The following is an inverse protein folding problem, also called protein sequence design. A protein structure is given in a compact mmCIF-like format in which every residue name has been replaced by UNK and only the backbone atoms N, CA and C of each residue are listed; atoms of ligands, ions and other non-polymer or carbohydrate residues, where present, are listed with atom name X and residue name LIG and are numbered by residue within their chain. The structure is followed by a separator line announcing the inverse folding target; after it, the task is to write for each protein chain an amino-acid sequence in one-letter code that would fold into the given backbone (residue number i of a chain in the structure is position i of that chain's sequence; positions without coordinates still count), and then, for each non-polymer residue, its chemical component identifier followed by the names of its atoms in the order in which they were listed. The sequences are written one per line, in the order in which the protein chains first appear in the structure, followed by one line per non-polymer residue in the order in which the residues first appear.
data_IF_018693337999
#
_entry.id   IF_018693337999
#
_cell.length_a   1.000
_cell.length_b   1.000
_cell.length_c   1.000
_cell.angle_alpha   90.00
_cell.angle_beta   90.00
_cell.angle_gamma   90.00
#
_symmetry.space_group_name_H-M   'P 1'
#
loop_
_entity.id
_entity.type
_entity.pdbx_description
1 polymer ?
#
# COMPACT_ATOMS: atom_id res chain seq x y z
N UNK A 1 48.44 11.86 56.51
CA UNK A 1 48.09 11.03 55.52
C UNK A 1 46.58 10.95 55.19
N UNK A 2 46.21 11.06 54.36
CA UNK A 2 44.66 11.03 53.13
C UNK A 2 44.07 9.56 53.51
N UNK A 3 42.84 9.71 54.17
CA UNK A 3 42.11 8.55 53.66
C UNK A 3 40.60 9.18 52.31
N UNK A 4 40.65 9.24 51.24
CA UNK A 4 39.78 9.20 50.39
C UNK A 4 38.59 8.29 50.56
N UNK A 5 37.13 8.43 50.62
CA UNK A 5 36.08 7.91 51.06
C UNK A 5 35.34 8.13 49.53
N UNK A 6 35.51 7.49 48.84
CA UNK A 6 35.13 7.77 47.30
C UNK A 6 33.47 7.23 47.67
N UNK A 7 32.39 8.17 47.42
CA UNK A 7 31.25 7.59 47.35
C UNK A 7 30.86 6.90 45.88
N UNK A 8 30.97 6.06 45.90
CA UNK A 8 30.31 5.11 44.66
C UNK A 8 29.11 5.27 44.51
N UNK A 9 28.28 6.01 43.57
CA UNK A 9 26.87 6.75 42.92
C UNK A 9 26.68 5.47 42.05
N UNK A 10 25.62 4.60 42.39
CA UNK A 10 25.65 3.51 41.40
C UNK A 10 23.84 4.36 40.66
N UNK A 11 24.01 5.05 39.59
CA UNK A 11 22.69 5.34 38.70
C UNK A 11 23.10 3.98 38.36
N UNK A 12 21.27 3.32 38.73
CA UNK A 12 21.20 2.40 38.15
C UNK A 12 19.87 2.98 37.02
N UNK A 13 20.34 3.35 36.29
CA UNK A 13 19.71 3.55 34.62
C UNK A 13 18.62 2.52 34.16
N UNK A 14 17.35 3.00 34.88
CA UNK A 14 16.11 2.02 34.04
C UNK A 14 16.28 2.54 32.81
N UNK A 15 16.74 1.35 32.12
CA UNK A 15 16.43 2.06 30.61
C UNK A 15 15.32 1.07 30.23
N UNK A 16 14.51 2.16 29.75
CA UNK A 16 12.74 1.77 28.99
C UNK A 16 13.24 0.96 28.32
N UNK A 17 12.47 -0.51 28.34
CA UNK A 17 12.89 -1.42 27.45
C UNK A 17 11.82 -0.78 26.52
N UNK A 18 12.36 -0.42 25.28
CA UNK A 18 11.75 0.37 24.27
C UNK A 18 11.46 -1.26 23.18
N UNK A 19 10.48 -2.01 23.87
CA UNK A 19 9.81 -3.02 23.34
C UNK A 19 9.71 -2.77 21.70
N UNK A 20 10.83 -2.89 20.82
CA UNK A 20 10.31 -3.23 19.24
C UNK A 20 9.55 -4.41 19.50
N UNK A 21 8.33 -3.57 18.50
CA UNK A 21 7.43 -4.58 18.33
C UNK A 21 7.73 -5.36 17.48
N UNK A 22 7.88 -6.84 16.88
CA UNK A 22 8.77 -6.90 15.73
C UNK A 22 7.56 -6.51 14.59
N UNK A 23 7.79 -5.62 14.13
CA UNK A 23 7.55 -4.64 12.85
C UNK A 23 7.94 -5.25 11.86
N UNK A 24 6.78 -6.87 11.35
CA UNK A 24 6.65 -7.20 10.09
C UNK A 24 6.00 -6.28 8.73
N UNK A 25 5.71 -4.79 9.39
CA UNK A 25 5.11 -4.05 8.50
C UNK A 25 5.75 -2.48 8.05
N UNK A 26 6.97 -2.47 8.92
CA UNK A 26 7.76 -1.58 8.81
C UNK A 26 8.23 -1.43 7.32
N UNK A 27 8.10 -2.47 6.25
CA UNK A 27 8.53 -1.82 5.19
C UNK A 27 7.86 -2.59 4.21
N UNK A 28 6.63 -2.67 4.26
CA UNK A 28 5.72 -2.93 3.51
C UNK A 28 4.78 -2.10 2.77
N UNK A 29 4.75 -1.84 1.98
CA UNK A 29 3.61 -0.89 0.98
C UNK A 29 1.91 -0.84 1.48
N UNK A 30 1.59 -0.03 2.20
CA UNK A 30 0.61 -0.22 1.84
C UNK A 30 -0.54 0.49 0.85
N UNK A 31 -0.84 -0.56 -0.07
CA UNK A 31 -1.31 -0.33 -1.45
C UNK A 31 -2.78 0.83 -1.04
N UNK A 32 -3.56 0.14 -0.27
CA UNK A 32 -5.07 1.01 0.06
C UNK A 32 -4.26 2.60 0.29
N UNK A 33 -3.79 2.62 1.33
CA UNK A 33 -3.21 4.17 1.82
C UNK A 33 -2.19 4.56 0.69
N UNK A 34 -1.19 4.42 0.11
CA UNK A 34 -0.28 4.47 -1.25
C UNK A 34 -1.02 4.87 -2.10
N UNK A 35 -1.58 4.40 -2.98
CA UNK A 35 -2.31 4.77 -4.27
C UNK A 35 -3.71 5.06 -3.83
N UNK A 36 -4.65 4.17 -3.06
CA UNK A 36 -6.07 4.49 -3.38
C UNK A 36 -6.82 5.52 -2.49
N UNK A 37 -5.86 6.86 -2.25
CA UNK A 37 -6.93 7.32 -1.01
C UNK A 37 -7.41 6.72 0.44
N UNK A 38 -6.77 5.64 0.77
CA UNK A 38 -7.27 4.96 2.02
C UNK A 38 -8.99 4.51 1.46
N UNK A 39 -9.40 4.07 0.70
CA UNK A 39 -10.72 4.05 -0.33
C UNK A 39 -10.55 2.34 -0.73
N UNK A 40 -11.65 1.52 -0.52
CA UNK A 40 -11.57 0.01 -0.72
C UNK A 40 -11.81 -0.28 -2.18
N UNK A 41 -12.64 0.71 -2.79
CA UNK A 41 -12.91 0.50 -4.57
C UNK A 41 -12.75 2.52 -4.82
N UNK A 42 -12.41 2.08 -6.39
CA UNK A 42 -11.88 3.27 -6.80
C UNK A 42 -12.67 2.62 -8.34
N UNK A 43 -13.25 3.58 -8.80
CA UNK A 43 -13.73 3.95 -10.15
C UNK A 43 -15.39 3.57 -9.76
N UNK A 44 -15.61 2.21 -9.52
CA UNK A 44 -17.09 2.36 -9.00
C UNK A 44 -16.98 1.89 -7.65
N UNK A 45 -18.50 1.54 -7.24
CA UNK A 45 -18.30 1.03 -5.69
C UNK A 45 -18.22 -0.85 -5.85
N UNK A 46 -18.09 -0.95 -4.41
CA UNK A 46 -17.88 -2.45 -4.46
C UNK A 46 -19.27 -3.89 -5.08
N UNK A 47 -20.24 -3.04 -5.16
CA UNK A 47 -21.01 -3.83 -5.41
C UNK A 47 -21.13 -3.71 -7.13
N UNK A 48 -20.73 -2.75 -8.12
CA UNK A 48 -21.06 -2.51 -9.10
C UNK A 48 -19.10 -2.85 -10.07
N UNK A 49 -19.62 -3.62 -11.57
CA UNK A 49 -18.10 -3.73 -11.67
C UNK A 49 -17.90 -2.90 -13.19
N UNK A 50 -16.88 -2.20 -13.53
CA UNK A 50 -16.05 -2.78 -12.82
C UNK A 50 -15.48 -1.73 -12.09
N UNK A 51 -14.56 -2.24 -11.36
CA UNK A 51 -13.62 -1.54 -9.76
C UNK A 51 -12.26 -1.86 -9.48
N UNK A 52 -11.46 -1.14 -9.21
CA UNK A 52 -10.27 -1.36 -8.93
C UNK A 52 -10.48 -1.69 -6.86
N UNK A 53 -10.20 -2.72 -6.96
CA UNK A 53 -10.30 -3.26 -5.24
C UNK A 53 -8.92 -2.55 -4.89
N UNK A 54 -8.39 -2.38 -3.85
CA UNK A 54 -7.79 -1.91 -2.83
C UNK A 54 -7.53 -2.16 -1.52
N UNK A 55 -6.69 -3.35 -1.48
CA UNK A 55 -6.30 -4.13 -0.15
C UNK A 55 -5.06 -3.26 0.98
N UNK A 56 -4.62 -3.46 2.01
CA UNK A 56 -3.59 -3.05 2.57
C UNK A 56 -2.47 -3.34 1.77
N UNK A 57 -2.17 -4.85 1.39
CA UNK A 57 -1.33 -5.47 0.95
C UNK A 57 -1.32 -5.81 -0.25
N UNK A 58 -2.34 -5.53 -1.23
CA UNK A 58 -2.59 -5.66 -2.88
C UNK A 58 -3.85 -4.54 -3.27
N UNK A 59 -3.22 -4.61 -4.93
CA UNK A 59 -4.81 -4.21 -5.69
C UNK A 59 -5.24 -5.11 -6.25
N UNK A 60 -6.06 -5.32 -7.34
CA UNK A 60 -6.72 -5.57 -8.06
C UNK A 60 -7.68 -5.41 -9.01
N UNK A 61 -7.91 -5.36 -10.33
CA UNK A 61 -8.85 -5.00 -11.06
C UNK A 61 -10.13 -5.60 -11.37
N UNK A 62 -11.39 -5.63 -10.54
CA UNK A 62 -11.92 -6.65 -11.18
C UNK A 62 -12.90 -6.19 -12.54
N UNK A 63 -13.31 -7.08 -13.58
CA UNK A 63 -13.52 -6.62 -14.78
C UNK A 63 -15.19 -7.11 -14.12
N UNK A 64 -15.97 -6.89 -16.24
CA UNK A 64 -17.36 -6.68 -15.72
C UNK A 64 -17.74 -8.29 -15.92
N UNK A 65 -16.88 -9.08 -16.05
CA UNK A 65 -17.26 -10.52 -16.39
C UNK A 65 -16.78 -11.52 -14.93
N UNK A 66 -16.23 -10.45 -13.90
CA UNK A 66 -16.08 -10.95 -12.77
C UNK A 66 -14.01 -11.45 -12.30
N UNK A 67 -13.90 -11.38 -13.65
CA UNK A 67 -12.72 -12.10 -13.49
C UNK A 67 -11.42 -10.63 -12.55
N UNK A 68 -10.75 -11.24 -12.07
CA UNK A 68 -9.39 -10.55 -11.41
C UNK A 68 -8.10 -10.11 -12.44
N UNK A 69 -7.54 -9.00 -12.46
CA UNK A 69 -6.15 -8.47 -12.89
C UNK A 69 -5.37 -8.24 -11.23
N UNK A 70 -4.74 -8.95 -11.06
CA UNK A 70 -4.16 -8.93 -9.68
C UNK A 70 -3.03 -8.17 -10.11
N UNK A 71 -2.56 -6.31 -9.62
CA UNK A 71 -1.84 -5.79 -10.20
C UNK A 71 -0.52 -5.67 -9.38
N UNK A 72 -0.67 -6.07 -8.02
CA UNK A 72 0.21 -6.43 -6.89
C UNK A 72 1.10 -7.93 -7.06
N UNK A 73 0.63 -8.72 -8.44
CA UNK A 73 1.31 -9.86 -8.58
C UNK A 73 2.75 -9.70 -8.74
N UNK A 74 4.28 -10.82 -8.68
CA UNK A 74 5.22 -10.34 -9.64
C UNK A 74 5.25 -10.32 -11.00
N UNK A 75 5.90 -9.60 -11.37
CA UNK A 75 5.95 -9.36 -13.21
C UNK A 75 6.52 -8.14 -13.26
N UNK A 76 6.27 -7.55 -14.60
CA UNK A 76 6.26 -6.32 -15.30
C UNK A 76 4.86 -5.30 -15.18
N UNK A 77 5.35 -3.64 -15.05
CA UNK A 77 4.24 -3.39 -15.16
C UNK A 77 2.83 -3.51 -16.35
N UNK A 78 3.04 -4.64 -17.28
CA UNK A 78 2.32 -5.34 -17.97
C UNK A 78 0.89 -5.26 -17.72
N UNK A 79 0.76 -6.24 -16.24
CA UNK A 79 -0.48 -5.93 -16.41
C UNK A 79 -1.39 -4.24 -15.66
N UNK A 80 -0.44 -3.46 -14.97
CA UNK A 80 -1.15 -2.14 -15.02
C UNK A 80 -1.64 -1.50 -16.08
N UNK A 81 -0.75 -1.60 -17.14
CA UNK A 81 -0.66 -1.13 -18.34
C UNK A 81 -1.73 -2.20 -19.18
N UNK A 82 -2.18 -3.16 -19.26
CA UNK A 82 -3.40 -3.73 -19.66
C UNK A 82 -5.06 -3.14 -18.95
N UNK A 83 -4.74 -2.97 -17.68
CA UNK A 83 -6.09 -2.56 -17.39
C UNK A 83 -5.78 -0.78 -17.86
N UNK A 84 -4.75 0.12 -17.72
CA UNK A 84 -4.66 1.06 -18.02
C UNK A 84 -5.44 1.20 -19.40
N UNK A 85 -5.66 0.35 -20.55
CA UNK A 85 -6.24 0.37 -21.77
C UNK A 85 -7.19 0.09 -21.83
N UNK A 86 -7.40 -0.95 -20.77
CA UNK A 86 -9.16 -1.50 -20.59
C UNK A 86 -9.94 -0.17 -20.26
N UNK A 87 -9.39 0.45 -18.54
CA UNK A 87 -10.22 1.82 -18.76
C UNK A 87 -10.37 3.25 -19.07
N UNK A 88 -9.75 3.38 -20.51
CA UNK A 88 -9.06 4.31 -21.29
C UNK A 88 -10.66 3.96 -22.28
N UNK A 89 -10.51 2.72 -22.56
CA UNK A 89 -11.65 2.61 -23.83
C UNK A 89 -12.63 2.44 -23.26
N UNK A 90 -12.85 2.12 -22.32
CA UNK A 90 -13.98 2.22 -21.23
C UNK A 90 -14.82 2.94 -20.25
N UNK A 91 -14.22 4.56 -20.49
CA UNK A 91 -14.43 5.62 -19.04
C UNK A 91 -15.79 5.57 -18.90
N UNK A 92 -16.66 5.39 -19.65
CA UNK A 92 -18.45 5.77 -19.39
C UNK A 92 -18.95 4.40 -18.14
N UNK A 93 -18.19 3.35 -18.38
CA UNK A 93 -18.06 2.03 -17.25
C UNK A 93 -17.91 2.71 -15.88
N UNK A 94 -17.41 3.85 -15.36
CA UNK A 94 -16.79 4.46 -13.74
C UNK A 94 -17.86 5.51 -13.77
N UNK A 95 -18.36 4.98 -12.54
CA UNK A 95 -18.89 6.62 -12.12
C UNK A 95 -17.93 8.10 -11.66
N UNK A 96 -16.26 7.03 -11.33
CA UNK A 96 -15.46 8.27 -11.02
C UNK A 96 -14.00 7.39 -12.01
N UNK A 97 -14.02 7.39 -12.91
CA UNK A 97 -13.18 7.29 -14.07
C UNK A 97 -11.28 8.36 -13.52
N UNK A 98 -11.40 9.33 -12.79
CA UNK A 98 -10.38 9.87 -12.31
C UNK A 98 -9.40 9.03 -11.43
N UNK A 99 -10.65 8.56 -10.14
CA UNK A 99 -9.76 8.27 -9.13
C UNK A 99 -9.15 6.81 -9.43
N UNK A 100 -9.89 6.27 -10.44
CA UNK A 100 -8.93 5.03 -10.47
C UNK A 100 -7.76 5.06 -11.79
N UNK A 101 -7.93 5.81 -12.55
CA UNK A 101 -7.09 6.24 -13.19
C UNK A 101 -5.25 7.37 -12.55
N UNK A 102 -6.10 7.51 -11.62
CA UNK A 102 -4.92 8.73 -10.77
C UNK A 102 -3.82 7.16 -9.87
N UNK A 103 -4.99 6.56 -9.43
CA UNK A 103 -4.28 4.95 -8.44
C UNK A 103 -3.29 4.59 -9.44
N UNK A 104 -3.84 4.24 -10.54
CA UNK A 104 -2.94 3.19 -11.33
C UNK A 104 -1.78 4.06 -12.25
N UNK A 105 -1.67 5.55 -12.47
CA UNK A 105 -0.73 6.47 -12.70
C UNK A 105 0.64 6.88 -11.50
N UNK A 106 -0.37 6.53 -10.00
CA UNK A 106 0.58 6.82 -9.43
C UNK A 106 1.47 5.43 -8.98
N UNK A 107 1.06 3.94 -9.04
CA UNK A 107 1.11 3.01 -9.39
C UNK A 107 2.38 2.65 -10.00
N UNK A 108 1.90 3.04 -11.33
CA UNK A 108 3.10 2.98 -12.42
C UNK A 108 4.18 3.88 -12.26
N UNK A 109 4.41 4.91 -11.56
CA UNK A 109 5.10 5.93 -11.24
C UNK A 109 6.18 5.53 -10.08
N UNK A 110 5.61 4.95 -9.38
CA UNK A 110 6.17 4.11 -8.20
C UNK A 110 7.21 2.98 -8.75
N UNK A 111 7.25 2.31 -9.95
CA UNK A 111 7.98 1.62 -10.46
C UNK A 111 7.57 0.01 -10.39
N UNK A 112 5.52 0.05 -9.97
CA UNK A 112 5.15 -1.37 -9.54
C UNK A 112 5.59 -1.97 -8.72
N UNK A 113 5.58 -1.26 -7.70
CA UNK A 113 6.34 -1.77 -6.34
C UNK A 113 6.24 -3.03 -5.57
N UNK A 114 6.33 -3.98 -6.75
CA UNK A 114 6.06 -5.55 -6.00
C UNK A 114 6.30 -6.53 -6.97
N UNK A 115 7.98 -6.48 -8.21
CA UNK A 115 8.54 -6.72 -8.99
C UNK A 115 9.16 -8.33 -7.96
#
# INVERSE_FOLDING_TARGET
MMKKIAIAVVCLALLPMISFANNSDLGKINYKKTFCNNQDYLGNDGAKRPHLHCGSSFMSYKKNNGDHSNITEVGDCLRTNAVFDHIKSNRQAFANYQAIYNALVSYHQAGCPNQ
#
